data_IF_169458273448
#
_entry.id   IF_169458273448
#
_cell.length_a   1.000
_cell.length_b   1.000
_cell.length_c   1.000
_cell.angle_alpha   90.00
_cell.angle_beta   90.00
_cell.angle_gamma   90.00
#
_symmetry.space_group_name_H-M   'P 1'
#
loop_
_entity.id
_entity.type
_entity.pdbx_description
1 polymer ?
#
# COMPACT_ATOMS: atom_id res chain seq x y z
N UNK A 1 -15.52 -7.15 -20.24
CA UNK A 1 -15.53 -5.72 -19.54
C UNK A 1 -14.54 -4.76 -18.34
N UNK A 2 -14.01 -5.96 -17.41
CA UNK A 2 -13.31 -5.71 -16.57
C UNK A 2 -11.77 -6.04 -16.66
N UNK A 3 -11.56 -7.15 -17.42
CA UNK A 3 -10.41 -7.01 -18.20
C UNK A 3 -10.03 -6.27 -18.97
N UNK A 4 -10.86 -5.34 -19.82
CA UNK A 4 -9.79 -3.88 -20.45
C UNK A 4 -9.46 -3.10 -19.72
N UNK A 5 -10.17 -2.38 -18.71
CA UNK A 5 -10.37 -1.24 -17.41
C UNK A 5 -8.78 -1.84 -16.88
N UNK A 6 -8.72 -2.81 -16.39
CA UNK A 6 -7.69 -3.25 -16.20
C UNK A 6 -6.17 -3.25 -17.01
N UNK A 7 -6.35 -3.59 -18.21
CA UNK A 7 -5.24 -3.61 -19.10
C UNK A 7 -4.95 -2.18 -19.50
N UNK A 8 -6.13 -1.14 -19.44
CA UNK A 8 -6.35 0.30 -19.82
C UNK A 8 -5.48 1.35 -18.22
N UNK A 9 -5.55 0.48 -17.48
CA UNK A 9 -4.96 1.08 -16.36
C UNK A 9 -3.28 0.83 -16.51
N UNK A 10 -3.09 -0.14 -16.57
CA UNK A 10 -1.60 -1.16 -16.68
C UNK A 10 -0.84 -0.40 -17.89
N UNK A 11 -1.33 -0.28 -18.90
CA UNK A 11 -0.91 0.39 -20.13
C UNK A 11 -0.79 2.00 -20.04
N UNK A 12 -2.00 2.39 -19.32
CA UNK A 12 -1.76 4.09 -18.37
C UNK A 12 -0.36 4.35 -17.71
N UNK A 13 -0.46 3.41 -16.52
CA UNK A 13 0.51 3.52 -15.56
C UNK A 13 2.16 3.63 -16.67
N UNK A 14 2.03 2.72 -17.22
CA UNK A 14 3.67 2.24 -18.03
C UNK A 14 3.73 3.22 -18.70
N UNK A 15 2.65 4.11 -19.21
CA UNK A 15 3.34 4.98 -20.32
C UNK A 15 3.24 6.22 -19.45
N UNK A 16 2.93 6.04 -18.45
CA UNK A 16 3.02 7.69 -17.45
C UNK A 16 4.83 8.15 -17.49
N UNK A 17 4.61 6.32 -16.69
CA UNK A 17 6.44 6.25 -15.76
C UNK A 17 7.34 6.71 -16.78
N UNK A 18 7.05 6.13 -18.37
CA UNK A 18 8.21 6.07 -19.28
C UNK A 18 8.04 7.35 -19.83
N UNK A 19 6.78 8.10 -19.53
CA UNK A 19 6.30 9.51 -20.20
C UNK A 19 7.85 10.43 -19.53
N UNK A 20 7.21 10.34 -17.91
CA UNK A 20 8.35 10.99 -16.81
C UNK A 20 9.54 10.64 -17.11
N UNK A 21 10.10 9.63 -16.64
CA UNK A 21 11.32 8.89 -16.77
C UNK A 21 12.34 9.68 -18.34
N UNK A 22 11.44 9.67 -18.92
CA UNK A 22 11.99 10.06 -20.65
C UNK A 22 12.09 11.38 -20.30
N UNK A 23 11.63 11.99 -19.67
CA UNK A 23 11.65 13.66 -19.44
C UNK A 23 12.76 14.16 -18.58
N UNK A 24 12.93 13.23 -16.98
CA UNK A 24 13.89 13.73 -15.93
C UNK A 24 14.86 13.07 -16.32
N UNK A 25 15.40 11.60 -17.77
CA UNK A 25 16.78 11.92 -18.44
C UNK A 25 16.86 13.43 -19.39
N UNK A 26 15.92 13.94 -20.34
CA UNK A 26 16.08 14.72 -21.03
C UNK A 26 16.40 15.60 -20.19
N UNK A 27 16.29 16.52 -18.84
CA UNK A 27 16.18 17.14 -18.60
C UNK A 27 17.08 17.19 -17.38
N UNK A 28 17.55 16.41 -16.64
CA UNK A 28 18.77 15.70 -16.31
C UNK A 28 18.60 15.92 -15.21
N UNK A 29 17.28 16.14 -14.23
CA UNK A 29 16.90 16.13 -12.88
C UNK A 29 17.61 15.93 -11.74
N UNK A 30 18.53 14.70 -11.99
CA UNK A 30 19.49 14.33 -10.93
C UNK A 30 21.00 14.93 -11.48
N UNK A 31 20.97 15.27 -12.59
CA UNK A 31 22.43 16.05 -13.14
C UNK A 31 23.24 14.81 -13.06
N UNK A 32 23.24 13.75 -14.09
CA UNK A 32 23.96 12.59 -13.96
C UNK A 32 25.27 12.43 -14.01
N UNK A 33 26.46 12.25 -13.06
CA UNK A 33 27.82 12.24 -13.47
C UNK A 33 28.81 13.53 -13.36
N UNK A 34 27.74 14.87 -12.96
CA UNK A 34 28.22 15.98 -12.30
C UNK A 34 28.74 15.96 -11.18
N UNK A 35 29.16 16.77 -10.51
CA UNK A 35 29.61 16.56 -9.11
C UNK A 35 29.39 17.68 -8.50
N UNK A 36 28.36 17.78 -7.10
CA UNK A 36 27.99 18.26 -6.23
C UNK A 36 29.17 19.11 -5.36
N UNK A 37 29.65 20.44 -5.48
CA UNK A 37 30.25 20.75 -4.51
C UNK A 37 29.68 20.52 -2.91
N UNK A 38 30.49 20.05 -1.98
CA UNK A 38 30.38 20.10 -0.38
C UNK A 38 31.88 20.59 0.13
N UNK A 39 31.65 21.55 1.29
CA UNK A 39 32.45 21.34 2.68
C UNK A 39 32.06 20.24 3.40
N UNK A 40 33.62 19.78 3.79
CA UNK A 40 33.66 18.62 4.89
C UNK A 40 34.57 19.02 5.91
N UNK A 41 33.50 19.01 6.69
CA UNK A 41 34.60 19.42 8.17
C UNK A 41 34.90 17.97 9.13
N UNK A 42 36.21 17.93 9.27
CA UNK A 42 36.86 16.98 10.21
C UNK A 42 36.73 16.84 11.66
N UNK A 43 35.98 16.54 12.56
CA UNK A 43 35.84 16.55 13.89
C UNK A 43 36.75 16.16 14.52
N UNK A 44 37.28 15.18 13.77
CA UNK A 44 37.92 13.89 14.80
C UNK A 44 39.44 14.17 14.21
N UNK A 45 39.65 15.35 13.41
CA UNK A 45 40.82 15.10 12.36
C UNK A 45 41.07 14.66 10.94
N UNK A 46 41.80 14.44 10.15
CA UNK A 46 41.99 14.17 8.63
C UNK A 46 42.92 12.78 9.07
N UNK A 47 43.12 11.38 8.98
CA UNK A 47 43.75 10.12 8.52
C UNK A 47 43.84 10.20 7.22
N UNK A 48 44.80 10.25 6.17
CA UNK A 48 44.47 9.54 5.00
C UNK A 48 44.12 7.64 4.92
N UNK A 49 45.31 7.43 5.52
CA UNK A 49 45.53 5.71 5.58
C UNK A 49 44.28 5.18 6.39
N UNK A 50 43.11 6.14 7.83
CA UNK A 50 42.30 5.70 8.01
C UNK A 50 41.43 4.90 6.90
N UNK A 51 40.76 3.66 7.39
CA UNK A 51 39.73 2.93 6.20
C UNK A 51 38.22 3.35 6.41
N UNK A 52 37.72 4.20 7.34
CA UNK A 52 36.19 5.14 7.57
C UNK A 52 36.89 6.18 8.68
N UNK A 53 37.03 8.05 7.45
CA UNK A 53 37.15 8.96 8.06
C UNK A 53 35.57 9.48 9.19
N UNK A 54 35.24 9.82 9.81
CA UNK A 54 34.17 10.45 10.31
C UNK A 54 34.45 12.03 9.21
N UNK A 55 32.96 12.46 9.24
CA UNK A 55 32.94 13.57 8.73
C UNK A 55 31.71 14.45 8.82
N UNK A 56 31.77 15.44 8.85
CA UNK A 56 30.35 16.71 8.95
C UNK A 56 30.26 17.37 7.43
N UNK A 57 29.70 16.88 7.10
CA UNK A 57 29.24 16.84 5.47
C UNK A 57 28.34 18.68 5.26
N UNK A 58 28.80 19.67 4.51
CA UNK A 58 28.16 21.04 4.47
C UNK A 58 27.68 21.09 2.98
N UNK A 59 26.20 21.40 2.75
CA UNK A 59 26.29 21.52 1.30
C UNK A 59 25.57 22.89 1.49
N UNK A 60 26.49 24.38 0.66
CA UNK A 60 25.64 25.76 0.54
C UNK A 60 24.34 25.81 0.05
N UNK A 61 23.60 26.26 0.32
CA UNK A 61 22.33 26.00 0.09
C UNK A 61 21.90 26.82 -1.57
N UNK A 62 22.42 27.75 -1.76
CA UNK A 62 22.56 28.83 -2.54
C UNK A 62 22.99 28.16 -3.73
N UNK A 63 24.19 27.14 -3.75
CA UNK A 63 24.85 26.18 -4.72
C UNK A 63 24.24 24.66 -4.82
N UNK A 64 23.23 24.26 -4.13
CA UNK A 64 22.39 23.25 -4.06
C UNK A 64 21.57 24.11 -5.06
N UNK A 65 20.54 24.80 -4.41
CA UNK A 65 19.48 25.20 -5.33
C UNK A 65 19.62 25.64 -6.87
N UNK A 66 20.76 26.02 -7.20
CA UNK A 66 21.60 26.43 -8.40
C UNK A 66 21.99 24.95 -9.27
N UNK A 67 22.16 24.14 -8.55
CA UNK A 67 22.82 22.39 -9.40
C UNK A 67 21.35 21.96 -9.73
N UNK A 68 21.10 21.83 -8.69
CA UNK A 68 19.40 20.48 -8.88
C UNK A 68 18.45 21.67 -9.56
N UNK A 69 18.60 23.04 -9.86
CA UNK A 69 17.22 23.43 -10.51
C UNK A 69 16.00 23.80 -9.19
N UNK A 70 16.29 23.53 -7.78
CA UNK A 70 15.06 23.31 -6.55
C UNK A 70 14.85 24.18 -5.94
N UNK A 71 13.94 24.40 -5.36
CA UNK A 71 13.45 25.47 -4.00
C UNK A 71 13.95 24.60 -2.84
N UNK A 72 14.10 23.39 -2.81
CA UNK A 72 14.42 22.54 -1.31
C UNK A 72 15.95 23.07 -1.10
N UNK A 73 16.11 23.15 0.71
CA UNK A 73 16.72 23.23 1.51
C UNK A 73 17.60 22.50 1.96
N UNK A 74 18.88 22.05 1.68
CA UNK A 74 19.72 21.28 2.30
C UNK A 74 19.51 21.71 3.87
N UNK A 75 19.82 20.58 5.00
CA UNK A 75 20.22 21.02 6.28
C UNK A 75 21.88 21.40 6.59
N UNK A 76 21.90 21.61 7.65
CA UNK A 76 22.96 22.88 7.94
C UNK A 76 24.54 22.08 7.76
N UNK A 77 24.25 20.64 8.04
CA UNK A 77 24.98 19.49 8.22
C UNK A 77 24.46 18.27 8.30
N UNK A 78 25.20 17.31 7.73
CA UNK A 78 24.73 15.96 7.75
C UNK A 78 26.09 15.39 8.14
N UNK A 79 25.52 13.95 8.97
CA UNK A 79 26.73 13.01 9.72
C UNK A 79 27.18 12.34 8.48
N UNK A 80 28.64 12.15 8.34
CA UNK A 80 28.63 10.98 7.26
C UNK A 80 30.32 10.62 7.40
N UNK A 81 30.93 9.73 6.35
CA UNK A 81 31.87 9.30 6.85
C UNK A 81 32.46 8.91 5.20
N UNK A 82 33.63 8.88 5.07
CA UNK A 82 34.81 8.44 4.31
C UNK A 82 35.20 7.56 3.81
N UNK A 83 34.93 6.68 2.82
CA UNK A 83 35.71 5.26 3.26
C UNK A 83 36.31 5.06 1.66
N UNK A 84 37.87 4.38 2.07
CA UNK A 84 38.72 4.15 1.16
C UNK A 84 38.33 2.96 0.78
N UNK A 85 38.17 3.15 -1.14
CA UNK A 85 37.78 1.52 -1.65
C UNK A 85 38.75 1.48 -2.63
N UNK A 86 38.97 0.60 -3.58
CA UNK A 86 39.87 0.14 -4.50
C UNK A 86 39.99 0.97 -5.38
N UNK A 87 39.12 1.96 -5.75
CA UNK A 87 38.13 2.74 -6.91
C UNK A 87 38.08 4.46 -6.78
N UNK A 88 38.82 4.43 -5.41
CA UNK A 88 39.13 5.72 -4.66
C UNK A 88 38.56 6.15 -3.14
N UNK A 89 38.57 7.34 -2.89
CA UNK A 89 37.59 7.97 -1.52
C UNK A 89 36.06 7.93 -2.00
N UNK A 90 34.95 7.11 -1.72
CA UNK A 90 33.81 7.24 -1.40
C UNK A 90 33.60 7.87 -0.36
N UNK A 91 32.17 9.08 -0.40
CA UNK A 91 31.30 9.84 0.56
C UNK A 91 30.42 8.77 1.08
N UNK A 92 29.82 8.75 2.09
CA UNK A 92 28.46 8.17 2.51
C UNK A 92 27.93 9.17 3.31
N UNK A 93 26.73 9.04 3.37
CA UNK A 93 25.98 9.96 3.87
C UNK A 93 25.24 9.02 5.37
N UNK A 94 24.76 9.46 6.51
CA UNK A 94 24.40 8.46 7.53
C UNK A 94 22.51 8.16 6.77
N UNK A 95 22.61 6.28 7.41
CA UNK A 95 21.50 6.24 6.50
C UNK A 95 19.85 7.01 6.92
N UNK A 96 20.19 7.42 8.23
CA UNK A 96 18.99 7.74 8.93
C UNK A 96 18.94 9.68 8.23
N UNK A 97 19.80 10.31 7.83
CA UNK A 97 19.94 11.27 7.29
C UNK A 97 18.50 11.58 6.31
N UNK A 98 18.01 12.50 6.75
CA UNK A 98 16.79 13.57 6.26
C UNK A 98 17.61 14.29 5.21
N UNK A 99 17.69 13.83 4.10
CA UNK A 99 17.89 14.35 2.59
C UNK A 99 16.74 15.15 1.66
N UNK A 100 16.61 16.76 1.30
CA UNK A 100 15.81 16.71 0.49
C UNK A 100 15.83 16.33 -0.87
N UNK A 101 15.08 16.29 -1.66
CA UNK A 101 15.07 16.12 -3.33
C UNK A 101 15.83 16.99 -3.98
N UNK A 102 16.93 16.44 -4.84
CA UNK A 102 16.71 15.13 -5.67
C UNK A 102 17.41 13.80 -4.71
N UNK A 103 18.30 14.46 -3.70
CA UNK A 103 19.44 13.84 -3.20
C UNK A 103 18.17 12.35 -2.08
N UNK A 104 17.02 12.91 -1.90
CA UNK A 104 16.57 11.42 -1.16
C UNK A 104 15.54 10.64 -2.97
N UNK A 105 15.82 10.88 -3.64
CA UNK A 105 15.39 10.10 -4.43
C UNK A 105 16.53 9.36 -4.87
N UNK A 106 17.81 9.86 -5.24
CA UNK A 106 19.00 9.56 -5.19
C UNK A 106 19.72 8.40 -4.61
N UNK A 107 19.05 8.73 -2.76
CA UNK A 107 19.79 7.12 -1.88
C UNK A 107 18.97 6.07 -2.37
N UNK A 108 17.21 6.45 -2.40
CA UNK A 108 16.42 5.49 -2.63
C UNK A 108 16.50 4.29 -4.05
N UNK A 109 17.50 5.13 -4.82
CA UNK A 109 17.64 4.56 -6.07
C UNK A 109 19.07 3.69 -5.89
N UNK A 110 20.19 4.46 -5.13
CA UNK A 110 21.59 3.61 -5.19
C UNK A 110 21.09 2.37 -3.99
N UNK A 111 21.76 1.28 -5.01
CA UNK A 111 20.99 -0.05 -4.53
C UNK A 111 22.17 -0.51 -3.25
N UNK A 112 22.61 0.29 -2.45
CA UNK A 112 23.71 0.22 -1.43
C UNK A 112 22.79 -0.67 -0.21
N UNK A 113 23.73 -1.51 0.05
CA UNK A 113 23.04 -2.40 0.82
C UNK A 113 22.41 -2.36 2.55
N UNK A 114 23.07 -0.45 2.45
CA UNK A 114 22.86 -0.11 4.36
C UNK A 114 21.81 0.74 3.88
N UNK A 115 20.69 1.20 2.55
CA UNK A 115 19.96 2.75 2.62
C UNK A 115 20.94 3.53 2.43
N UNK A 116 22.25 4.10 2.38
CA UNK A 116 23.20 4.87 2.66
C UNK A 116 23.12 5.88 1.37
N UNK A 117 22.84 7.44 1.15
CA UNK A 117 23.18 7.92 -0.24
C UNK A 117 24.98 8.06 0.06
N UNK A 118 25.82 7.67 -1.49
CA UNK A 118 26.94 6.92 -1.48
C UNK A 118 27.17 7.81 -2.91
N UNK A 119 28.84 8.24 -2.42
CA UNK A 119 28.79 9.05 -3.90
C UNK A 119 30.46 9.00 -4.25
N UNK A 120 31.36 9.14 -5.00
CA UNK A 120 32.77 9.29 -5.78
C UNK A 120 33.21 10.22 -5.50
N UNK A 121 33.94 10.77 -4.16
CA UNK A 121 34.64 11.69 -3.78
C UNK A 121 35.54 12.16 -4.67
N UNK A 122 35.43 13.59 -5.60
CA UNK A 122 36.52 14.20 -6.28
C UNK A 122 37.19 15.12 -6.09
N UNK A 123 37.84 15.72 -6.31
CA UNK A 123 38.86 17.20 -5.49
C UNK A 123 38.93 17.12 -4.41
N UNK A 124 38.85 15.98 -4.20
CA UNK A 124 39.07 16.38 -2.43
C UNK A 124 40.76 17.79 -2.08
N UNK A 125 40.79 18.54 -1.39
CA UNK A 125 41.83 19.48 -0.89
C UNK A 125 42.36 18.68 0.57
N UNK A 126 43.48 18.06 0.89
CA UNK A 126 43.64 18.05 1.61
C UNK A 126 43.20 19.33 3.04
N UNK A 127 43.22 19.07 4.09
CA UNK A 127 42.77 20.06 4.92
C UNK A 127 44.33 20.39 5.80
N UNK A 128 44.87 21.73 5.74
CA UNK A 128 45.76 22.38 6.19
C UNK A 128 46.13 22.15 7.40
N UNK A 129 47.33 21.33 7.93
CA UNK A 129 47.86 20.74 9.02
C UNK A 129 47.78 22.27 10.07
N UNK A 130 47.41 21.80 11.35
CA UNK A 130 47.23 22.55 12.48
C UNK A 130 48.65 23.10 12.54
N UNK A 131 48.49 24.21 12.23
CA UNK A 131 50.19 24.63 12.92
C UNK A 131 50.75 24.36 14.39
N UNK A 132 51.82 23.43 14.02
CA UNK A 132 52.44 23.34 15.34
C UNK A 132 52.27 24.36 16.03
N UNK A 133 52.30 24.15 17.39
CA UNK A 133 51.99 25.00 18.82
C UNK A 133 53.12 25.75 18.53
N UNK A 134 53.18 27.19 18.26
CA UNK A 134 54.79 28.26 18.36
C UNK A 134 54.78 28.12 19.77
N UNK A 135 55.95 27.72 20.57
CA UNK A 135 56.36 27.92 22.01
C UNK A 135 56.20 29.18 22.07
N UNK A 136 55.48 29.35 23.10
CA UNK A 136 55.45 30.74 23.78
C UNK A 136 56.28 31.43 24.10
N UNK A 137 56.97 32.33 23.88
CA UNK A 137 57.62 33.86 24.01
C UNK A 137 56.72 34.56 25.13
N UNK A 138 57.51 34.70 26.23
CA UNK A 138 57.26 35.33 27.22
C UNK A 138 56.92 37.05 26.82
N UNK A 139 55.68 37.88 26.85
CA UNK A 139 55.72 39.30 26.45
C UNK A 139 54.51 39.43 27.34
N UNK A 140 54.70 40.74 27.81
CA UNK A 140 53.53 41.52 28.58
C UNK A 140 52.68 42.67 28.10
N UNK A 141 51.54 42.12 28.55
CA UNK A 141 50.58 43.28 28.85
C UNK A 141 49.92 44.04 27.85
N UNK A 142 48.66 43.51 27.22
CA UNK A 142 47.32 44.95 27.47
C UNK A 142 46.13 44.73 26.72
N UNK A 143 45.69 45.41 27.60
CA UNK A 143 43.85 44.92 27.73
C UNK A 143 43.14 45.60 26.37
N UNK A 144 41.71 45.45 25.80
CA UNK A 144 41.26 45.52 24.65
C UNK A 144 40.48 44.51 24.39
N UNK A 145 39.33 43.90 25.68
CA UNK A 145 37.84 43.41 25.30
C UNK A 145 36.83 43.73 23.99
N UNK A 146 36.59 42.91 23.59
CA UNK A 146 35.48 42.45 21.88
C UNK A 146 35.50 41.87 21.40
N UNK A 147 34.33 40.94 21.90
CA UNK A 147 34.59 39.64 21.79
C UNK A 147 33.98 39.54 20.76
N UNK A 148 34.56 38.64 19.67
CA UNK A 148 34.34 37.61 18.56
C UNK A 148 34.64 36.39 18.52
N UNK A 149 33.63 34.97 18.93
CA UNK A 149 33.43 33.98 19.25
C UNK A 149 33.43 33.39 18.19
N UNK A 150 35.30 33.54 17.82
CA UNK A 150 35.65 32.45 16.81
C UNK A 150 35.33 31.01 17.29
N UNK A 151 34.51 30.07 17.10
CA UNK A 151 34.98 28.47 17.40
C UNK A 151 35.89 27.97 17.07
N UNK A 152 36.79 27.18 17.67
CA UNK A 152 37.73 26.21 17.88
C UNK A 152 37.71 25.47 16.19
N UNK A 153 39.40 25.63 15.84
CA UNK A 153 39.24 25.58 14.31
C UNK A 153 38.86 23.90 14.03
N UNK A 154 37.79 23.56 13.97
CA UNK A 154 37.76 22.28 12.88
C UNK A 154 38.44 22.34 11.99
N UNK A 155 39.06 20.96 11.23
CA UNK A 155 39.88 21.63 10.09
C UNK A 155 38.85 21.09 8.82
N UNK A 156 38.51 22.26 8.08
CA UNK A 156 37.44 22.50 6.74
C UNK A 156 38.02 22.61 5.67
N UNK A 157 37.60 21.57 4.90
CA UNK A 157 37.84 21.60 3.50
C UNK A 157 36.97 21.14 2.37
N UNK A 158 37.43 21.91 0.99
CA UNK A 158 35.96 21.60 -0.62
C UNK A 158 36.59 20.50 -0.94
N UNK A 159 35.39 19.91 -0.90
CA UNK A 159 35.13 18.38 -2.04
C UNK A 159 34.04 18.63 -3.02
N UNK A 160 34.31 17.68 -3.75
CA UNK A 160 32.92 17.97 -4.98
C UNK A 160 32.50 15.90 -4.66
N UNK A 161 31.27 15.99 -4.99
CA UNK A 161 30.85 14.13 -4.89
C UNK A 161 29.93 13.92 -5.99
N UNK A 162 30.41 12.86 -6.71
CA UNK A 162 29.89 12.42 -7.61
C UNK A 162 28.94 11.16 -7.53
N UNK A 163 27.19 11.42 -7.64
CA UNK A 163 26.63 10.30 -7.19
C UNK A 163 26.78 9.16 -8.66
N UNK A 164 25.86 8.00 -8.00
CA UNK A 164 25.71 6.91 -8.87
C UNK A 164 24.51 7.89 -9.59
N UNK A 165 24.71 7.34 -11.19
CA UNK A 165 23.55 7.28 -12.14
C UNK A 165 22.03 7.11 -11.92
N UNK A 166 21.49 8.17 -11.71
CA UNK A 166 19.79 7.50 -11.63
C UNK A 166 18.78 7.49 -12.64
N UNK A 167 18.27 6.30 -12.99
CA UNK A 167 17.39 6.02 -14.35
C UNK A 167 16.30 5.27 -13.85
N UNK A 168 15.30 4.97 -14.68
CA UNK A 168 13.89 4.72 -14.49
C UNK A 168 13.55 4.63 -13.22
N UNK A 169 13.36 5.45 -12.45
CA UNK A 169 12.86 5.83 -11.21
C UNK A 169 11.46 5.34 -11.14
N UNK A 170 10.67 6.06 -11.74
CA UNK A 170 9.28 5.74 -12.10
C UNK A 170 8.70 4.14 -12.62
N UNK A 171 9.57 3.74 -13.36
CA UNK A 171 9.35 2.67 -13.92
C UNK A 171 9.41 1.13 -13.18
N UNK A 172 10.77 1.73 -12.16
CA UNK A 172 11.16 0.73 -11.37
C UNK A 172 10.06 0.23 -10.10
N UNK A 173 9.56 1.80 -9.80
CA UNK A 173 8.71 1.87 -8.59
C UNK A 173 7.12 1.30 -9.14
N UNK A 174 7.17 1.46 -10.53
CA UNK A 174 5.60 0.36 -10.89
C UNK A 174 5.58 -0.93 -10.16
N UNK A 175 6.99 -1.34 -11.23
CA UNK A 175 7.59 -2.92 -11.35
C UNK A 175 7.45 -3.60 -9.90
N UNK A 176 8.35 -2.68 -8.74
CA UNK A 176 8.40 -3.16 -7.66
C UNK A 176 6.72 -3.31 -7.03
N UNK A 177 6.02 -2.21 -7.03
CA UNK A 177 4.45 -2.43 -6.97
C UNK A 177 3.62 -3.59 -6.89
N UNK A 178 3.87 -3.78 -8.57
CA UNK A 178 3.32 -4.88 -9.36
C UNK A 178 3.85 -5.93 -8.63
N UNK A 179 4.61 -6.57 -8.47
CA UNK A 179 5.41 -7.73 -7.34
C UNK A 179 4.82 -8.06 -5.96
N UNK A 180 4.22 -6.60 -5.79
CA UNK A 180 4.52 -6.45 -4.06
C UNK A 180 2.66 -7.06 -3.76
N UNK A 181 1.83 -6.40 -4.84
CA UNK A 181 0.97 -6.36 -5.01
C UNK A 181 0.19 -8.04 -5.47
N UNK A 182 1.01 -8.96 -6.37
CA UNK A 182 0.75 -10.01 -6.99
C UNK A 182 1.22 -10.99 -5.34
N UNK A 183 2.17 -10.82 -4.29
CA UNK A 183 2.50 -11.48 -3.49
C UNK A 183 1.33 -11.30 -2.67
N UNK A 184 0.68 -9.93 -2.31
CA UNK A 184 -0.01 -9.85 -1.16
C UNK A 184 -2.05 -10.77 -1.64
N UNK A 185 -1.36 -10.72 -3.35
CA UNK A 185 -2.92 -11.21 -3.61
C UNK A 185 -2.62 -13.08 -3.58
N UNK A 186 -1.52 -13.62 -3.35
CA UNK A 186 -1.27 -14.91 -3.41
C UNK A 186 -1.51 -14.89 -1.81
N UNK A 187 -0.94 -14.52 -0.57
CA UNK A 187 -1.27 -14.68 0.67
C UNK A 187 -2.38 -14.76 0.55
N UNK A 188 -3.58 -13.45 0.61
CA UNK A 188 -5.01 -13.55 0.62
C UNK A 188 -5.80 -14.74 -0.01
N UNK A 189 -5.26 -15.30 -1.36
CA UNK A 189 -5.69 -16.90 -1.30
C UNK A 189 -5.49 -17.40 -0.75
N UNK A 190 -4.51 -17.84 -0.46
CA UNK A 190 -4.14 -19.02 0.50
C UNK A 190 -4.89 -19.05 1.97
N UNK A 191 -5.30 -18.36 1.83
CA UNK A 191 -5.62 -18.07 3.71
C UNK A 191 -7.18 -18.28 2.88
N UNK A 192 -8.30 -17.74 2.27
CA UNK A 192 -9.07 -17.93 1.74
C UNK A 192 -9.18 -19.26 1.96
N UNK A 193 -8.74 -19.98 0.42
CA UNK A 193 -8.77 -21.66 0.06
C UNK A 193 -8.68 -22.69 2.00
N UNK A 194 -7.97 -21.74 2.32
CA UNK A 194 -8.07 -22.29 4.37
C UNK A 194 -9.05 -22.53 4.77
N UNK A 195 -9.57 -21.32 4.88
CA UNK A 195 -10.85 -21.58 5.27
C UNK A 195 -11.99 -21.65 4.81
N UNK A 196 -12.02 -21.31 3.47
CA UNK A 196 -12.84 -22.50 2.72
C UNK A 196 -12.97 -23.84 3.17
N UNK A 197 -12.15 -24.30 2.75
CA UNK A 197 -11.72 -26.07 2.98
C UNK A 197 -12.67 -26.37 4.31
N UNK A 198 -12.00 -25.66 5.38
CA UNK A 198 -12.50 -26.10 6.87
C UNK A 198 -13.61 -25.61 6.84
N UNK A 199 -14.64 -24.88 6.60
CA UNK A 199 -15.90 -24.66 6.75
C UNK A 199 -16.87 -25.35 6.06
N UNK A 200 -16.54 -25.86 4.47
CA UNK A 200 -17.16 -26.64 3.62
C UNK A 200 -16.68 -27.75 4.26
N UNK A 201 -16.07 -28.12 4.57
CA UNK A 201 -15.65 -29.64 5.23
C UNK A 201 -16.62 -29.71 6.65
N UNK A 202 -16.68 -28.80 7.34
CA UNK A 202 -17.56 -28.75 8.94
C UNK A 202 -19.23 -28.98 8.08
N UNK A 203 -19.36 -27.89 7.26
CA UNK A 203 -20.85 -27.84 6.70
C UNK A 203 -21.27 -29.44 6.09
N UNK A 204 -20.04 -30.05 5.78
CA UNK A 204 -20.58 -31.67 4.65
C UNK A 204 -20.56 -32.55 6.24
N UNK A 205 -20.05 -32.61 6.96
CA UNK A 205 -20.13 -33.22 8.32
C UNK A 205 -21.42 -32.85 8.81
N UNK A 206 -21.43 -31.21 9.28
CA UNK A 206 -23.40 -31.23 9.54
C UNK A 206 -24.52 -31.56 9.35
N UNK A 207 -24.46 -31.90 7.37
CA UNK A 207 -24.91 -32.09 6.48
C UNK A 207 -25.75 -33.87 6.80
N UNK A 208 -24.32 -34.54 6.50
CA UNK A 208 -24.40 -36.23 6.88
C UNK A 208 -25.24 -36.03 8.57
N UNK A 209 -24.66 -35.23 9.07
CA UNK A 209 -25.77 -35.07 10.72
C UNK A 209 -26.69 -34.56 10.54
N UNK A 210 -27.36 -34.02 9.61
CA UNK A 210 -28.45 -33.46 9.65
C UNK A 210 -28.67 -32.11 10.80
N UNK A 211 -27.61 -31.67 11.32
CA UNK A 211 -27.56 -30.46 11.99
C UNK A 211 -27.94 -28.92 10.81
N UNK A 212 -27.73 -29.04 9.52
CA UNK A 212 -27.88 -28.13 8.21
C UNK A 212 -29.46 -28.08 8.06
N UNK A 213 -29.84 -29.10 8.07
CA UNK A 213 -31.72 -29.06 8.21
C UNK A 213 -32.19 -28.03 8.94
N UNK A 214 -31.80 -28.86 10.17
CA UNK A 214 -32.01 -28.14 11.52
C UNK A 214 -31.71 -26.87 11.58
N UNK A 215 -30.57 -26.08 10.73
CA UNK A 215 -30.28 -25.15 10.69
C UNK A 215 -31.09 -24.00 9.69
N UNK A 216 -31.49 -24.28 8.39
CA UNK A 216 -32.24 -24.11 7.55
C UNK A 216 -33.51 -24.06 8.15
N UNK A 217 -34.17 -24.80 8.65
CA UNK A 217 -35.57 -24.60 9.30
C UNK A 217 -35.24 -23.37 10.29
N UNK A 218 -34.51 -23.14 11.02
CA UNK A 218 -34.34 -21.90 12.08
C UNK A 218 -34.40 -20.55 11.39
N UNK A 219 -33.75 -20.72 10.27
CA UNK A 219 -33.35 -19.15 9.53
C UNK A 219 -34.58 -19.06 8.42
N UNK A 220 -35.39 -20.16 8.06
CA UNK A 220 -36.31 -20.06 7.19
C UNK A 220 -37.68 -18.73 7.10
N UNK A 221 -37.58 -18.67 8.24
CA UNK A 221 -38.81 -17.54 8.65
C UNK A 221 -38.38 -16.44 7.88
N UNK A 222 -37.17 -16.06 8.09
CA UNK A 222 -36.57 -14.65 7.31
C UNK A 222 -36.15 -14.67 5.85
N UNK A 223 -35.31 -15.82 6.27
CA UNK A 223 -35.15 -16.19 4.53
C UNK A 223 -36.00 -16.60 3.04
N UNK A 224 -37.33 -17.34 3.19
CA UNK A 224 -37.90 -17.86 2.18
C UNK A 224 -38.96 -16.88 1.96
N UNK A 225 -39.14 -15.24 2.92
CA UNK A 225 -39.78 -14.40 2.08
C UNK A 225 -39.03 -13.17 1.11
N UNK A 226 -37.72 -13.58 1.63
CA UNK A 226 -36.63 -12.70 0.69
C UNK A 226 -35.99 -13.83 -0.86
N UNK A 227 -35.79 -15.16 -0.89
CA UNK A 227 -35.37 -16.19 -1.85
C UNK A 227 -36.27 -17.20 -2.03
N UNK A 228 -37.92 -16.76 -3.06
CA UNK A 228 -39.13 -17.41 -3.35
C UNK A 228 -38.76 -18.33 -4.30
N UNK A 229 -38.01 -18.03 -4.76
CA UNK A 229 -37.72 -19.23 -5.66
C UNK A 229 -36.26 -20.03 -5.72
N UNK A 230 -35.89 -20.59 -4.38
CA UNK A 230 -35.65 -21.46 -3.90
C UNK A 230 -35.49 -22.58 -3.39
N UNK A 231 -35.99 -23.83 -3.30
CA UNK A 231 -36.42 -24.76 -2.94
C UNK A 231 -35.93 -25.10 -1.70
N UNK A 232 -37.27 -25.64 -0.91
CA UNK A 232 -37.19 -25.84 0.51
C UNK A 232 -35.97 -26.47 1.12
N UNK A 233 -35.21 -27.60 0.39
CA UNK A 233 -34.36 -28.26 1.16
C UNK A 233 -33.28 -28.14 0.15
N UNK A 234 -33.15 -26.94 -0.48
CA UNK A 234 -31.30 -26.47 -1.45
C UNK A 234 -30.72 -25.83 -0.50
N UNK A 235 -29.28 -26.24 -0.29
CA UNK A 235 -28.26 -26.01 0.01
C UNK A 235 -27.99 -24.71 -0.04
N UNK A 236 -28.09 -23.74 -1.22
CA UNK A 236 -28.28 -22.38 -1.27
C UNK A 236 -28.48 -21.63 0.47
N UNK A 237 -30.10 -22.23 0.96
CA UNK A 237 -30.18 -21.56 2.00
C UNK A 237 -29.10 -21.26 3.13
N UNK A 238 -28.42 -22.75 3.67
CA UNK A 238 -27.59 -22.06 4.30
C UNK A 238 -26.46 -21.39 3.95
N UNK A 239 -25.94 -21.37 2.63
CA UNK A 239 -24.77 -20.61 2.39
C UNK A 239 -25.18 -19.44 2.81
N UNK A 240 -26.48 -19.27 1.88
CA UNK A 240 -26.66 -17.39 2.12
C UNK A 240 -26.90 -17.31 3.73
N UNK A 241 -27.35 -18.25 4.62
CA UNK A 241 -27.42 -17.90 6.34
C UNK A 241 -26.10 -17.51 6.61
N UNK A 242 -25.46 -18.84 6.26
CA UNK A 242 -23.95 -18.41 6.45
C UNK A 242 -23.04 -17.26 6.15
N UNK A 243 -23.27 -16.63 4.80
CA UNK A 243 -22.96 -15.31 4.64
C UNK A 243 -23.22 -14.39 5.28
N UNK A 244 -24.73 -14.45 5.69
CA UNK A 244 -25.93 -13.26 6.04
C UNK A 244 -25.05 -13.30 7.74
N UNK A 245 -24.80 -14.20 8.61
CA UNK A 245 -23.99 -14.46 9.17
C UNK A 245 -22.91 -13.79 10.30
N UNK A 246 -21.83 -14.67 9.06
CA UNK A 246 -20.36 -14.03 9.05
C UNK A 246 -20.12 -12.37 8.96
N UNK A 247 -21.27 -12.08 7.63
CA UNK A 247 -21.25 -10.55 7.65
C UNK A 247 -21.95 -9.91 8.74
N UNK A 248 -23.10 -10.41 9.64
CA UNK A 248 -23.36 -9.50 11.20
C UNK A 248 -22.85 -9.81 12.25
N UNK A 249 -21.52 -10.79 12.06
CA UNK A 249 -20.99 -10.70 13.23
C UNK A 249 -19.36 -9.74 13.42
N UNK A 250 -18.92 -9.32 12.07
CA UNK A 250 -17.88 -8.90 11.79
C UNK A 250 -16.71 -9.56 11.15
N UNK A 251 -17.80 -10.80 11.03
CA UNK A 251 -16.28 -12.09 10.06
C UNK A 251 -16.29 -11.31 8.63
N UNK A 252 -16.35 -10.08 7.81
CA UNK A 252 -15.94 -9.59 6.81
C UNK A 252 -15.07 -10.82 5.79
N UNK A 253 -14.14 -10.94 6.56
CA UNK A 253 -12.97 -11.80 5.46
C UNK A 253 -13.50 -13.42 5.53
N UNK A 254 -14.66 -14.11 6.34
CA UNK A 254 -15.01 -14.85 6.00
C UNK A 254 -16.49 -15.38 5.45
N UNK A 255 -17.06 -13.91 5.15
CA UNK A 255 -18.44 -13.78 4.48
C UNK A 255 -18.07 -13.29 2.81
N UNK A 256 -17.52 -13.27 2.25
CA UNK A 256 -17.25 -13.44 1.17
C UNK A 256 -17.42 -14.63 0.18
N UNK A 257 -16.04 -15.58 0.94
CA UNK A 257 -15.81 -16.76 0.59
C UNK A 257 -17.28 -17.56 0.32
N UNK A 258 -18.20 -17.68 2.19
CA UNK A 258 -19.66 -18.01 1.96
C UNK A 258 -20.58 -17.57 0.77
N UNK A 259 -20.44 -16.19 0.58
CA UNK A 259 -21.05 -15.52 -0.55
C UNK A 259 -21.14 -15.83 -2.03
N UNK A 260 -19.45 -15.59 -2.21
CA UNK A 260 -19.34 -16.79 -3.82
C UNK A 260 -20.19 -18.16 -4.04
N UNK A 261 -19.67 -18.87 -2.48
CA UNK A 261 -20.07 -20.10 -2.63
C UNK A 261 -21.98 -20.46 -2.74
N UNK A 262 -22.29 -19.64 -2.54
CA UNK A 262 -24.13 -18.89 -2.15
C UNK A 262 -24.39 -18.69 -3.86
N UNK A 263 -23.82 -17.93 -4.40
CA UNK A 263 -24.34 -17.26 -6.23
C UNK A 263 -23.92 -18.57 -6.50
N UNK A 264 -22.56 -19.40 -6.13
CA UNK A 264 -23.09 -21.20 -6.87
C UNK A 264 -23.89 -21.98 -7.33
N UNK A 265 -24.42 -22.10 -5.56
CA UNK A 265 -25.54 -22.86 -5.50
C UNK A 265 -26.29 -22.31 -6.12
N UNK A 266 -27.22 -20.87 -6.09
CA UNK A 266 -28.23 -20.33 -6.96
C UNK A 266 -27.80 -20.35 -8.49
N UNK A 267 -26.46 -20.28 -8.71
CA UNK A 267 -26.45 -20.61 -9.93
C UNK A 267 -26.74 -22.00 -10.65
N UNK A 268 -26.78 -23.36 -9.95
CA UNK A 268 -26.99 -23.96 -10.19
C UNK A 268 -28.87 -24.14 -10.47
N UNK A 269 -29.69 -23.62 -9.88
CA UNK A 269 -31.02 -22.90 -10.51
C UNK A 269 -31.13 -22.43 -11.18
N UNK A 270 -29.83 -21.76 -11.97
CA UNK A 270 -30.44 -20.62 -12.92
C UNK A 270 -30.48 -21.57 -14.17
N UNK A 271 -32.11 -20.88 -14.88
CA UNK A 271 -32.10 -21.67 -16.40
C UNK A 271 -30.47 -20.72 -17.44
N UNK A 272 -30.95 -20.03 -17.02
CA UNK A 272 -30.08 -19.01 -17.95
C UNK A 272 -28.39 -18.31 -17.64
N UNK A 273 -27.41 -18.88 -17.94
CA UNK A 273 -25.90 -19.00 -17.01
C UNK A 273 -25.86 -17.38 -17.46
N UNK A 274 -25.88 -16.58 -18.40
CA UNK A 274 -25.53 -15.52 -18.80
C UNK A 274 -26.01 -14.35 -18.09
N UNK A 275 -27.43 -14.74 -17.05
CA UNK A 275 -28.48 -13.67 -17.37
C UNK A 275 -28.93 -13.81 -15.34
N UNK A 276 -28.61 -13.05 -14.41
CA UNK A 276 -28.82 -13.01 -13.03
C UNK A 276 -30.65 -13.35 -12.71
N UNK A 277 -30.53 -14.10 -11.98
CA UNK A 277 -31.93 -14.71 -11.15
C UNK A 277 -32.05 -13.58 -10.07
N UNK A 278 -33.38 -13.10 -9.53
CA UNK A 278 -33.70 -12.13 -8.76
C UNK A 278 -33.37 -13.09 -7.09
N UNK A 279 -33.06 -13.87 -7.15
CA UNK A 279 -32.33 -14.43 -5.66
C UNK A 279 -30.87 -14.00 -5.67
N UNK A 280 -29.69 -14.08 -7.15
CA UNK A 280 -28.64 -13.83 -7.15
C UNK A 280 -29.11 -12.22 -6.94
N UNK A 281 -29.41 -11.68 -7.69
CA UNK A 281 -29.58 -9.78 -7.02
C UNK A 281 -30.03 -9.42 -5.69
N UNK A 282 -30.82 -10.15 -5.54
CA UNK A 282 -31.57 -9.84 -3.58
C UNK A 282 -30.26 -10.51 -3.22
N UNK A 283 -29.62 -11.85 -3.42
CA UNK A 283 -28.03 -12.00 -2.24
C UNK A 283 -27.15 -10.43 -2.58
N UNK A 284 -26.67 -10.22 -3.51
CA UNK A 284 -25.93 -9.22 -3.95
C UNK A 284 -26.27 -7.84 -3.30
N UNK A 285 -27.30 -7.51 -3.26
CA UNK A 285 -28.04 -6.09 -2.60
C UNK A 285 -27.93 -6.35 -1.02
N UNK A 286 -28.26 -7.50 -0.78
CA UNK A 286 -28.34 -7.63 0.91
C UNK A 286 -26.54 -7.83 1.47
N UNK A 287 -25.13 -8.24 0.88
CA UNK A 287 -24.49 -8.33 0.42
C UNK A 287 -23.74 -6.90 0.85
N UNK A 288 -24.32 -5.88 -0.45
CA UNK A 288 -23.91 -4.27 -0.67
C UNK A 288 -24.43 -3.38 0.64
N UNK A 289 -25.46 -3.94 0.60
CA UNK A 289 -26.14 -2.76 2.38
C UNK A 289 -25.51 -3.01 3.51
N UNK A 290 -24.84 -4.12 3.51
CA UNK A 290 -23.69 -4.92 4.62
C UNK A 290 -24.76 -4.41 5.94
N UNK A 291 -25.30 -5.36 6.63
CA UNK A 291 -25.87 -5.40 8.19
C UNK A 291 -24.59 -5.83 8.91
N UNK A 292 -24.11 -4.75 10.18
CA UNK A 292 -23.17 -5.00 10.71
C UNK A 292 -23.54 -4.54 11.89
N UNK A 293 -23.95 -5.82 12.54
CA UNK A 293 -24.65 -5.77 14.03
C UNK A 293 -22.92 -5.54 15.44
N UNK A 294 -22.43 -6.16 14.72
CA UNK A 294 -20.50 -6.12 14.97
C UNK A 294 -19.84 -5.08 14.89
N UNK A 295 -19.62 -3.80 14.92
CA UNK A 295 -18.69 -2.99 14.19
C UNK A 295 -17.43 -3.96 13.90
N UNK A 296 -16.43 -4.10 12.65
CA UNK A 296 -15.53 -4.04 12.93
C UNK A 296 -14.04 -3.67 13.99
N UNK A 297 -13.79 -4.23 14.52
CA UNK A 297 -12.98 -4.17 15.77
C UNK A 297 -11.81 -3.32 15.16
N UNK A 298 -11.12 -3.44 14.32
CA UNK A 298 -10.27 -2.67 13.14
C UNK A 298 -10.36 -1.23 13.44
N UNK A 299 -11.68 -1.27 12.99
CA UNK A 299 -12.20 0.40 12.74
C UNK A 299 -12.14 1.51 14.10
N UNK A 300 -12.46 0.23 15.28
CA UNK A 300 -13.02 1.19 16.21
C UNK A 300 -11.62 1.22 16.99
N UNK A 301 -10.73 0.54 16.81
CA UNK A 301 -9.31 0.45 17.23
C UNK A 301 -8.46 1.40 16.50
N UNK A 302 -9.03 1.58 15.06
CA UNK A 302 -7.92 2.84 14.77
C UNK A 302 -8.58 4.27 15.09
N UNK A 303 -9.68 4.40 15.24
CA UNK A 303 -10.47 5.31 15.51
C UNK A 303 -10.69 6.05 17.07
N UNK A 304 -9.75 5.16 18.12
CA UNK A 304 -9.29 5.62 19.35
C UNK A 304 -11.10 5.70 20.22
N UNK A 305 -12.11 4.98 19.34
CA UNK A 305 -13.37 5.86 20.05
C UNK A 305 -14.12 4.46 21.18
N UNK A 306 -14.25 5.06 21.99
CA UNK A 306 -15.69 4.16 23.01
C UNK A 306 -16.89 3.09 21.91
N UNK A 307 -16.31 2.25 21.92
CA UNK A 307 -16.80 1.08 21.25
C UNK A 307 -18.65 1.27 21.77
N UNK A 308 -19.13 2.04 22.39
CA UNK A 308 -20.37 2.55 23.10
C UNK A 308 -21.32 2.94 22.30
N UNK A 309 -20.70 4.39 21.65
CA UNK A 309 -21.38 5.47 21.14
C UNK A 309 -21.32 5.21 19.98
N UNK A 310 -20.76 4.30 18.93
CA UNK A 310 -20.80 3.93 17.48
C UNK A 310 -21.94 2.80 16.72
N UNK A 311 -22.13 2.17 18.09
CA UNK A 311 -23.30 0.67 17.53
C UNK A 311 -24.50 1.11 17.61
N UNK A 312 -24.98 2.20 18.00
CA UNK A 312 -26.46 2.47 17.55
C UNK A 312 -26.41 3.42 16.21
N UNK A 313 -25.89 4.32 16.02
CA UNK A 313 -25.80 4.44 14.49
C UNK A 313 -25.33 3.62 13.59
N UNK A 314 -24.62 2.35 13.89
CA UNK A 314 -24.26 1.41 13.37
C UNK A 314 -25.23 1.24 12.41
N UNK A 315 -26.11 0.22 13.84
CA UNK A 315 -27.28 -0.39 13.61
C UNK A 315 -28.33 0.33 12.82
N UNK A 316 -28.67 1.01 13.16
CA UNK A 316 -29.35 2.10 12.21
C UNK A 316 -29.42 2.45 11.00
N UNK A 317 -27.99 2.84 11.24
CA UNK A 317 -27.87 2.83 9.48
C UNK A 317 -27.96 1.58 8.52
N UNK A 318 -26.69 0.97 8.91
CA UNK A 318 -26.74 -0.79 8.39
C UNK A 318 -28.32 -0.60 8.18
N UNK A 319 -29.39 -1.35 9.43
CA UNK A 319 -30.41 -1.47 9.27
C UNK A 319 -31.05 -0.73 8.21
N UNK A 320 -31.14 0.61 8.16
CA UNK A 320 -32.22 1.09 7.18
C UNK A 320 -31.77 0.68 5.39
N UNK A 321 -29.77 0.82 5.39
CA UNK A 321 -29.24 0.66 3.89
C UNK A 321 -29.99 -0.76 3.58
N UNK A 322 -29.79 -2.18 4.68
CA UNK A 322 -30.66 -3.23 4.38
C UNK A 322 -31.92 -3.11 3.71
N UNK A 323 -32.75 -2.51 4.44
CA UNK A 323 -34.32 -2.39 4.16
C UNK A 323 -34.48 -1.76 3.17
N UNK A 324 -33.71 -0.66 2.47
CA UNK A 324 -33.94 -0.49 1.02
C UNK A 324 -33.28 -0.54 -0.09
N UNK A 325 -32.01 -1.82 0.65
CA UNK A 325 -31.77 -2.76 -0.30
C UNK A 325 -32.88 -3.85 -0.92
N UNK A 326 -33.78 -4.32 0.57
CA UNK A 326 -34.55 -5.53 0.16
C UNK A 326 -35.70 -4.71 -0.83
N UNK A 327 -35.74 -3.41 -0.26
CA UNK A 327 -37.22 -2.83 -1.51
C UNK A 327 -36.58 -2.63 -2.51
N UNK A 328 -35.61 -2.68 -2.99
CA UNK A 328 -35.03 -1.88 -3.99
C UNK A 328 -35.15 -3.05 -5.35
N UNK A 329 -34.09 -4.07 -4.62
CA UNK A 329 -34.65 -5.03 -5.02
C UNK A 329 -35.89 -6.13 -5.61
N UNK A 330 -36.61 -5.75 -4.54
CA UNK A 330 -38.33 -6.62 -4.60
C UNK A 330 -39.04 -5.08 -5.71
N UNK A 331 -38.84 -4.25 -5.77
CA UNK A 331 -39.13 -3.48 -6.58
C UNK A 331 -38.85 -3.17 -8.09
N UNK A 332 -37.17 -3.55 -8.12
CA UNK A 332 -36.74 -3.64 -9.46
C UNK A 332 -36.89 -4.52 -10.15
N UNK A 333 -37.27 -5.42 -9.12
CA UNK A 333 -37.78 -7.37 -10.38
C UNK A 333 -39.06 -7.22 -10.56
N UNK A 334 -39.98 -6.47 -10.41
CA UNK A 334 -41.45 -5.78 -10.83
C UNK A 334 -41.43 -5.32 -12.08
N UNK A 335 -40.49 -4.07 -11.87
CA UNK A 335 -40.37 -3.62 -13.25
C UNK A 335 -40.77 -4.41 -14.75
N UNK A 336 -41.41 -3.76 -15.58
CA UNK A 336 -41.62 -4.95 -16.75
C UNK A 336 -40.58 -4.97 -17.61
N UNK A 337 -39.52 -4.39 -17.84
CA UNK A 337 -38.39 -4.85 -18.79
C UNK A 337 -37.74 -6.05 -17.81
N UNK A 338 -37.41 -5.86 -16.41
CA UNK A 338 -37.07 -6.97 -15.49
C UNK A 338 -37.50 -8.27 -15.16
N UNK A 339 -38.79 -7.63 -15.09
CA UNK A 339 -39.84 -9.22 -15.44
C UNK A 339 -39.80 -10.30 -16.61
N UNK A 340 -39.23 -9.02 -17.42
CA UNK A 340 -39.38 -9.94 -19.30
C UNK A 340 -37.62 -10.35 -18.99
N UNK A 341 -37.21 -9.88 -18.48
CA UNK A 341 -35.50 -10.64 -18.68
C UNK A 341 -35.16 -11.66 -17.50
N UNK A 342 -35.89 -12.33 -16.83
CA UNK A 342 -35.83 -12.92 -15.54
C UNK A 342 -36.01 -14.23 -16.25
N UNK A 343 -34.95 -15.37 -15.72
CA UNK A 343 -34.57 -16.39 -16.50
C UNK A 343 -35.67 -17.52 -16.21
N UNK A 344 -36.19 -17.10 -14.92
CA UNK A 344 -36.95 -18.10 -13.81
C UNK A 344 -38.74 -18.11 -14.54
N UNK A 345 -39.18 -17.18 -15.75
CA UNK A 345 -39.96 -16.69 -16.36
C UNK A 345 -39.99 -16.86 -18.25
N UNK A 346 -38.73 -17.28 -18.26
CA UNK A 346 -38.30 -17.38 -19.66
C UNK A 346 -38.84 -18.90 -20.49
N UNK A 347 -38.75 -19.87 -19.64
CA UNK A 347 -39.00 -21.20 -19.47
C UNK A 347 -40.29 -21.38 -19.63
N UNK A 348 -40.48 -22.33 -21.10
CA UNK A 348 -42.14 -22.70 -21.16
C UNK A 348 -42.00 -23.76 -20.70
N UNK A 349 -43.53 -24.12 -20.18
CA UNK A 349 -44.18 -25.40 -18.79
C UNK A 349 -44.06 -27.02 -19.62
N UNK A 350 -42.74 -27.07 -20.61
CA UNK A 350 -42.63 -28.41 -21.46
C UNK A 350 -41.83 -29.52 -20.69
N UNK A 351 -42.13 -29.95 -19.41
CA UNK A 351 -41.27 -31.00 -19.04
C UNK A 351 -42.18 -32.05 -18.15
N UNK A 352 -43.28 -31.71 -18.24
CA UNK A 352 -44.50 -32.64 -17.16
C UNK A 352 -44.59 -33.75 -18.76
N UNK A 353 -44.62 -33.97 -19.92
CA UNK A 353 -44.45 -34.68 -20.87
C UNK A 353 -43.58 -35.78 -21.55
N UNK A 354 -43.33 -36.62 -20.64
CA UNK A 354 -41.95 -37.22 -20.65
C UNK A 354 -41.68 -38.90 -19.63
N UNK A 355 -42.47 -39.39 -19.25
CA UNK A 355 -42.96 -40.53 -18.59
C UNK A 355 -44.29 -40.96 -18.79
N UNK A 356 -44.06 -41.83 -20.08
CA UNK A 356 -44.52 -43.24 -20.16
C UNK A 356 -43.67 -44.58 -20.00
#
# INVERSE_FOLDING_TARGET
MLNYIWAGLIISSLLFAGFYDIRDIRDDTYRNGEALSVELEFPEGYDPDARRVPVAIRIDPARYRAFYETEEEPADRYAGYIVQTREGAQLRFEADAALPEPLATIQGVSQSRDEELQGALVQLTPPAEPAAPEEAAAGEAAAGAGQQEAGEGVPTTGAAVRFERVRFVKMNAIAGAALDFAETAAEIALGLIGVLALFLGLLKIGEEAGLIHSLVRAVRPVLRPLFPEVPEDHPALGMIALNLTANVFGLGNAATPFGIKAMEELQELNPTEDTATNSMVMLLAINTASVQLVPPVLLLALLGLQINQLIFAIIITTGLSLVIAIAAAKIYGRLPWNRASNPNRLVPAESEEGGS
#
